data_IF_323113016717
#
_entry.id   IF_323113016717
#
_cell.length_a   1.000
_cell.length_b   1.000
_cell.length_c   1.000
_cell.angle_alpha   90.00
_cell.angle_beta   90.00
_cell.angle_gamma   90.00
#
_symmetry.space_group_name_H-M   'P 1'
#
loop_
_entity.id
_entity.type
_entity.pdbx_description
1 polymer ?
#
# COMPACT_ATOMS: atom_id res chain seq x y z
N UNK A 1 12.49 -7.15 15.00
CA UNK A 1 10.86 -8.57 15.35
C UNK A 1 10.11 -7.91 14.48
N UNK A 2 9.09 -8.62 13.81
CA UNK A 2 7.92 -8.36 13.33
C UNK A 2 7.82 -8.66 11.76
N UNK A 3 8.36 -9.98 11.07
CA UNK A 3 8.11 -10.19 9.92
C UNK A 3 7.13 -11.83 10.00
N UNK A 4 6.84 -11.94 11.22
CA UNK A 4 6.11 -13.44 10.64
C UNK A 4 5.23 -13.43 10.49
N UNK A 5 4.75 -13.83 9.26
CA UNK A 5 3.46 -14.04 8.36
C UNK A 5 3.18 -15.41 8.29
N UNK A 6 2.06 -16.10 8.37
CA UNK A 6 1.43 -17.04 7.73
C UNK A 6 1.89 -18.10 6.95
N UNK A 7 2.41 -19.34 6.30
CA UNK A 7 2.85 -19.87 5.47
C UNK A 7 1.59 -19.50 3.92
N UNK A 8 0.69 -19.12 4.63
CA UNK A 8 -0.17 -18.87 3.48
C UNK A 8 -0.22 -17.25 3.03
N UNK A 9 0.36 -16.31 3.52
CA UNK A 9 0.43 -14.93 3.28
C UNK A 9 0.82 -14.79 1.87
N UNK A 10 1.74 -15.15 1.16
CA UNK A 10 1.40 -15.03 -0.08
C UNK A 10 0.70 -15.79 -1.27
N UNK A 11 -0.71 -16.92 -0.01
CA UNK A 11 -2.06 -16.54 -1.21
C UNK A 11 -2.70 -15.40 -1.17
N UNK A 12 -2.96 -14.77 -0.38
CA UNK A 12 -3.99 -13.47 -0.16
C UNK A 12 -2.77 -12.01 -0.63
N UNK A 13 -1.48 -12.07 -0.21
CA UNK A 13 -0.59 -11.25 -1.09
C UNK A 13 -0.79 -11.04 -2.51
N UNK A 14 -0.74 -11.86 -2.48
CA UNK A 14 -0.19 -11.66 -4.38
C UNK A 14 -1.25 -11.49 -5.46
N UNK A 15 -2.39 -11.65 -5.06
CA UNK A 15 -3.39 -11.63 -5.88
C UNK A 15 -3.76 -10.77 -5.85
N UNK A 16 -3.64 -9.84 -4.73
CA UNK A 16 -4.10 -8.45 -4.82
C UNK A 16 -2.77 -7.22 -5.30
N UNK A 17 -2.21 -7.85 -5.39
CA UNK A 17 -1.08 -6.63 -6.18
C UNK A 17 -0.67 -7.22 -7.65
N UNK A 18 -1.20 -8.86 -8.28
CA UNK A 18 -1.11 -9.30 -9.73
C UNK A 18 -2.28 -8.37 -10.04
N UNK A 19 -3.50 -7.78 -9.57
CA UNK A 19 -4.53 -7.42 -10.29
C UNK A 19 -4.34 -6.62 -11.31
N UNK A 20 -4.91 -6.44 -12.61
CA UNK A 20 -5.96 -7.19 -13.08
C UNK A 20 -6.36 -8.56 -13.47
N UNK A 21 -4.84 -8.81 -13.68
CA UNK A 21 -4.90 -10.76 -14.24
C UNK A 21 -4.62 -11.51 -13.13
N UNK A 22 -4.79 -11.45 -11.72
CA UNK A 22 -4.91 -12.07 -10.88
C UNK A 22 -5.93 -13.39 -11.33
N UNK A 23 -7.29 -12.71 -11.62
CA UNK A 23 -8.36 -13.48 -11.99
C UNK A 23 -8.11 -14.55 -12.98
N UNK A 24 -6.98 -14.31 -13.56
CA UNK A 24 -6.54 -15.33 -15.04
C UNK A 24 -5.67 -16.79 -14.39
N UNK A 25 -5.17 -16.25 -13.14
CA UNK A 25 -4.01 -17.46 -12.92
C UNK A 25 -4.65 -18.09 -12.76
N UNK A 26 -5.64 -18.70 -11.77
CA UNK A 26 -5.94 -20.29 -11.71
C UNK A 26 -6.03 -20.68 -13.28
N UNK A 27 -6.62 -20.18 -14.45
CA UNK A 27 -6.91 -20.59 -15.51
C UNK A 27 -5.72 -20.70 -16.42
N UNK A 28 -4.78 -19.66 -16.19
CA UNK A 28 -3.40 -20.08 -16.66
C UNK A 28 -2.56 -21.00 -16.38
N UNK A 29 -2.61 -21.25 -14.84
CA UNK A 29 -2.45 -22.58 -14.40
C UNK A 29 -2.45 -24.07 -14.71
N UNK A 30 -4.05 -23.95 -14.69
CA UNK A 30 -4.90 -25.04 -15.45
C UNK A 30 -4.20 -25.74 -17.14
N UNK A 31 -4.50 -24.33 -17.87
CA UNK A 31 -3.91 -24.59 -19.32
C UNK A 31 -2.12 -24.93 -18.98
N UNK A 32 -1.60 -24.20 -18.54
CA UNK A 32 -0.13 -24.71 -18.25
C UNK A 32 0.07 -25.82 -18.23
N UNK A 33 -0.81 -26.63 -17.19
CA UNK A 33 -0.51 -28.03 -17.00
C UNK A 33 -1.40 -28.95 -17.28
N UNK A 34 -2.19 -28.69 -18.21
CA UNK A 34 -3.13 -29.65 -19.26
C UNK A 34 -2.97 -29.68 -20.81
N UNK A 35 -2.57 -28.10 -21.38
CA UNK A 35 -2.47 -28.13 -22.67
C UNK A 35 -1.04 -27.26 -23.12
N UNK A 36 -0.21 -26.75 -21.87
CA UNK A 36 0.95 -26.13 -22.03
C UNK A 36 2.27 -26.21 -22.41
N UNK A 37 2.29 -27.33 -22.48
CA UNK A 37 3.41 -28.36 -23.24
C UNK A 37 4.75 -28.00 -22.50
N UNK A 38 5.91 -27.82 -23.65
CA UNK A 38 6.86 -27.34 -23.42
C UNK A 38 7.45 -26.25 -22.85
N UNK A 39 6.35 -25.43 -23.49
CA UNK A 39 6.46 -24.07 -23.30
C UNK A 39 6.41 -23.65 -22.26
N UNK A 40 4.81 -23.59 -21.27
CA UNK A 40 4.41 -23.37 -20.09
C UNK A 40 5.21 -23.66 -18.83
N UNK A 41 6.30 -25.18 -19.16
CA UNK A 41 6.90 -25.29 -18.20
C UNK A 41 7.98 -24.61 -17.42
N UNK A 42 8.48 -23.89 -18.17
CA UNK A 42 9.66 -22.96 -17.37
C UNK A 42 9.29 -21.97 -17.00
N UNK A 43 7.66 -20.99 -17.03
CA UNK A 43 6.95 -19.97 -16.33
C UNK A 43 6.30 -20.34 -15.34
N UNK A 44 5.92 -21.95 -15.44
CA UNK A 44 5.09 -22.98 -14.52
C UNK A 44 6.26 -23.11 -13.09
N UNK A 45 7.25 -23.24 -13.60
CA UNK A 45 8.25 -24.02 -12.89
C UNK A 45 9.02 -22.78 -11.56
N UNK A 46 9.18 -21.67 -12.27
CA UNK A 46 9.34 -20.69 -12.00
C UNK A 46 8.42 -19.97 -11.02
N UNK A 47 7.30 -19.85 -11.58
CA UNK A 47 6.50 -19.44 -10.20
C UNK A 47 6.51 -19.95 -9.58
N UNK A 48 6.30 -21.27 -9.40
CA UNK A 48 6.35 -22.30 -8.33
C UNK A 48 7.22 -22.47 -7.28
N UNK A 49 8.86 -22.35 -7.87
CA UNK A 49 9.78 -22.30 -6.99
C UNK A 49 9.92 -21.53 -6.20
N UNK A 50 9.77 -19.84 -6.97
CA UNK A 50 10.32 -18.78 -6.34
C UNK A 50 8.70 -18.49 -5.11
N UNK A 51 7.65 -18.69 -5.61
CA UNK A 51 6.07 -19.06 -5.02
C UNK A 51 6.55 -20.04 -3.20
N UNK A 52 7.13 -21.14 -3.69
CA UNK A 52 6.96 -21.95 -2.24
C UNK A 52 7.90 -21.81 -1.72
N UNK A 53 9.41 -21.24 -2.39
CA UNK A 53 10.27 -21.01 -1.58
C UNK A 53 10.28 -19.64 -0.60
N UNK A 54 9.88 -18.84 -1.19
CA UNK A 54 9.11 -17.70 -0.43
C UNK A 54 8.29 -17.78 0.59
N UNK A 55 7.11 -18.61 0.52
CA UNK A 55 5.76 -19.22 1.38
C UNK A 55 6.61 -19.58 2.33
N UNK A 56 7.73 -20.53 2.65
CA UNK A 56 8.33 -21.32 3.60
C UNK A 56 9.41 -20.16 4.39
N UNK A 57 10.33 -19.38 3.94
CA UNK A 57 10.75 -18.25 4.30
C UNK A 57 10.13 -17.94 6.07
N UNK A 58 10.80 -17.99 6.65
CA UNK A 58 10.28 -16.87 8.01
C UNK A 58 10.21 -15.98 8.15
N UNK A 59 11.18 -14.71 7.36
CA UNK A 59 10.45 -13.72 7.56
C UNK A 59 10.10 -13.36 6.31
N UNK A 60 8.73 -12.71 6.24
CA UNK A 60 8.11 -12.45 4.81
C UNK A 60 7.62 -10.99 4.55
N UNK A 61 8.13 -10.60 3.18
CA UNK A 61 7.63 -8.92 3.07
C UNK A 61 6.83 -9.06 1.65
N UNK A 62 6.09 -8.44 1.47
CA UNK A 62 5.40 -8.31 0.18
C UNK A 62 6.62 -8.25 -1.09
N UNK A 63 7.39 -6.99 -1.27
CA UNK A 63 8.43 -7.43 -1.97
C UNK A 63 9.26 -8.08 -2.46
N UNK A 64 9.30 -9.08 -1.96
CA UNK A 64 10.20 -10.44 -1.95
C UNK A 64 9.39 -11.01 -3.20
N UNK A 65 7.96 -11.22 -3.60
CA UNK A 65 7.49 -11.82 -4.55
C UNK A 65 7.50 -11.16 -6.10
N UNK A 66 8.65 -9.99 -6.02
CA UNK A 66 8.84 -8.85 -6.90
C UNK A 66 9.43 -9.98 -8.59
N UNK A 67 10.05 -11.04 -8.01
CA UNK A 67 11.10 -11.74 -9.20
C UNK A 67 9.56 -12.36 -9.69
N UNK A 68 8.68 -13.20 -9.36
CA UNK A 68 7.30 -13.61 -9.74
C UNK A 68 6.57 -13.48 -10.53
N UNK A 69 6.52 -12.25 -10.97
CA UNK A 69 5.78 -11.56 -11.33
C UNK A 69 5.96 -11.78 -13.04
N UNK A 70 6.89 -11.90 -13.64
CA UNK A 70 7.36 -12.15 -14.55
C UNK A 70 6.98 -13.82 -15.22
N UNK A 71 7.02 -14.51 -14.34
CA UNK A 71 6.35 -15.73 -14.76
C UNK A 71 4.93 -16.12 -14.62
N UNK A 72 4.32 -15.41 -14.09
CA UNK A 72 2.90 -14.90 -13.70
C UNK A 72 2.58 -14.49 -15.43
N UNK A 73 2.85 -13.31 -15.88
CA UNK A 73 2.73 -12.34 -16.72
C UNK A 73 2.98 -13.46 -18.06
N UNK A 74 3.99 -14.08 -18.09
CA UNK A 74 3.94 -14.52 -19.14
C UNK A 74 2.90 -16.11 -19.45
N UNK A 75 2.57 -16.53 -18.18
CA UNK A 75 1.68 -17.91 -18.32
C UNK A 75 0.29 -17.02 -18.44
N UNK A 76 -0.38 -15.99 -17.72
CA UNK A 76 -1.45 -15.18 -18.36
C UNK A 76 -1.29 -14.93 -19.53
N UNK A 77 -0.46 -14.30 -20.24
CA UNK A 77 -0.37 -13.69 -21.86
C UNK A 77 -0.31 -14.27 -22.38
N UNK A 78 0.34 -15.81 -22.44
CA UNK A 78 0.02 -17.16 -22.94
C UNK A 78 -1.03 -17.43 -23.17
N UNK A 79 -1.89 -17.50 -21.89
CA UNK A 79 -3.71 -18.22 -22.23
C UNK A 79 -4.35 -16.90 -23.37
N UNK A 80 -4.14 -15.94 -22.62
CA UNK A 80 -4.87 -14.87 -23.38
C UNK A 80 -4.45 -14.93 -25.33
N UNK A 81 -3.42 -14.99 -25.58
CA UNK A 81 -2.39 -15.22 -26.46
C UNK A 81 -3.32 -16.23 -27.79
N UNK A 82 -3.54 -17.59 -26.94
CA UNK A 82 -3.88 -18.67 -27.22
C UNK A 82 -5.36 -19.05 -27.23
N UNK A 83 -6.14 -18.71 -26.36
CA UNK A 83 -7.81 -19.07 -26.06
C UNK A 83 -8.50 -17.57 -26.52
N UNK A 84 -7.82 -16.65 -26.52
CA UNK A 84 -8.28 -15.43 -26.32
C UNK A 84 -8.88 -15.32 -28.37
N UNK A 85 -7.59 -15.65 -28.89
CA UNK A 85 -7.10 -15.63 -30.44
C UNK A 85 -7.89 -16.65 -31.36
N UNK A 86 -7.44 -17.62 -30.83
CA UNK A 86 -8.18 -19.39 -31.61
C UNK A 86 -9.22 -19.74 -30.86
N UNK A 87 -10.48 -19.00 -30.38
CA UNK A 87 -11.30 -19.06 -29.80
C UNK A 87 -12.15 -20.22 -29.06
N UNK A 88 -10.90 -20.92 -29.15
CA UNK A 88 -10.91 -22.86 -28.54
C UNK A 88 -11.19 -22.73 -27.11
N UNK A 89 -10.79 -21.86 -26.12
CA UNK A 89 -11.34 -21.66 -24.27
C UNK A 89 -11.78 -21.00 -24.30
N UNK A 90 -13.40 -21.23 -24.31
CA UNK A 90 -14.25 -20.06 -24.09
C UNK A 90 -14.12 -20.32 -22.26
N UNK A 91 -14.26 -21.44 -21.96
CA UNK A 91 -14.44 -21.44 -20.23
C UNK A 91 -13.09 -20.58 -19.49
N UNK A 92 -12.20 -21.19 -19.95
CA UNK A 92 -10.80 -20.84 -19.40
C UNK A 92 -10.69 -19.34 -18.92
N UNK A 93 -11.04 -18.42 -20.39
CA UNK A 93 -11.66 -16.98 -20.53
C UNK A 93 -12.20 -16.51 -19.92
N UNK A 94 -14.09 -16.91 -19.95
CA UNK A 94 -14.94 -16.72 -20.00
C UNK A 94 -15.22 -16.27 -18.59
N UNK A 95 -15.38 -17.57 -17.71
CA UNK A 95 -15.23 -17.68 -16.39
C UNK A 95 -14.31 -16.45 -15.84
N UNK A 96 -13.18 -16.18 -16.25
CA UNK A 96 -12.94 -15.34 -15.16
C UNK A 96 -12.84 -13.72 -15.84
N UNK A 97 -13.28 -13.66 -16.85
CA UNK A 97 -13.91 -12.35 -17.47
C UNK A 97 -15.08 -12.08 -16.95
N UNK A 98 -16.30 -13.60 -16.67
CA UNK A 98 -17.27 -12.54 -16.47
C UNK A 98 -17.50 -12.35 -14.40
N UNK A 99 -16.59 -12.79 -14.09
CA UNK A 99 -16.02 -12.92 -12.47
C UNK A 99 -16.10 -10.93 -12.52
N UNK A 100 -14.54 -10.86 -13.43
CA UNK A 100 -13.89 -9.44 -13.30
C UNK A 100 -15.05 -8.73 -13.51
N UNK A 101 -15.89 -8.64 -14.79
CA UNK A 101 -17.08 -7.60 -15.14
C UNK A 101 -17.63 -7.72 -13.31
N UNK A 102 -18.28 -8.83 -13.34
CA UNK A 102 -19.20 -8.82 -11.98
C UNK A 102 -18.58 -8.04 -11.03
N UNK A 103 -16.98 -8.05 -10.01
CA UNK A 103 -16.52 -7.40 -9.24
C UNK A 103 -16.15 -6.73 -9.86
N UNK A 104 -16.00 -5.77 -11.28
CA UNK A 104 -15.91 -4.53 -11.37
C UNK A 104 -17.45 -3.17 -11.32
N UNK A 105 -18.40 -4.26 -11.43
CA UNK A 105 -19.55 -3.73 -11.55
C UNK A 105 -19.95 -3.51 -10.00
N UNK A 106 -19.90 -4.78 -9.25
CA UNK A 106 -20.03 -4.31 -8.13
C UNK A 106 -19.05 -3.62 -7.22
N UNK A 107 -18.08 -3.26 -7.25
CA UNK A 107 -17.23 -2.44 -6.98
C UNK A 107 -17.49 -0.85 -7.26
N UNK A 108 -17.83 -0.71 -8.10
CA UNK A 108 -18.05 0.72 -8.76
C UNK A 108 -19.24 1.25 -8.61
N UNK A 109 -20.25 0.32 -8.18
CA UNK A 109 -21.41 0.63 -7.18
C UNK A 109 -21.20 0.93 -5.79
N UNK A 110 -20.50 0.16 -5.11
CA UNK A 110 -20.11 0.25 -3.83
C UNK A 110 -18.90 0.59 -3.04
N UNK A 111 -17.81 1.53 -4.04
CA UNK A 111 -16.83 2.23 -3.44
C UNK A 111 -17.05 3.69 -3.20
N UNK A 112 -18.22 4.35 -3.45
CA UNK A 112 -18.68 5.47 -3.34
C UNK A 112 -19.02 5.76 -1.67
N UNK A 113 -20.02 4.54 -1.16
CA UNK A 113 -20.64 4.34 -0.30
C UNK A 113 -19.25 4.80 1.20
N UNK A 114 -18.24 3.44 1.28
CA UNK A 114 -17.01 3.72 2.31
C UNK A 114 -16.81 5.36 2.18
N UNK A 115 -16.49 5.66 0.94
CA UNK A 115 -15.50 7.09 1.10
C UNK A 115 -16.36 8.26 1.20
N UNK A 116 -17.80 8.28 0.96
CA UNK A 116 -18.72 8.75 1.79
C UNK A 116 -18.60 9.14 3.13
N UNK A 117 -19.09 7.74 3.98
CA UNK A 117 -18.90 7.42 5.09
C UNK A 117 -18.29 7.93 5.98
N UNK A 118 -16.77 6.80 5.62
CA UNK A 118 -15.26 7.10 6.02
C UNK A 118 -14.04 7.78 5.60
N UNK A 119 -14.42 8.32 4.32
CA UNK A 119 -13.52 8.90 3.48
C UNK A 119 -12.71 10.54 3.64
N UNK A 120 -14.03 11.12 4.32
CA UNK A 120 -13.80 12.47 4.89
C UNK A 120 -12.84 12.49 5.53
N UNK A 121 -12.76 11.94 6.99
CA UNK A 121 -11.51 11.59 8.08
C UNK A 121 -10.32 12.01 7.19
N UNK A 122 -9.86 11.48 6.08
CA UNK A 122 -8.98 11.45 5.73
C UNK A 122 -8.22 11.58 4.18
N UNK A 123 -9.40 12.16 3.85
CA UNK A 123 -9.28 12.86 2.26
C UNK A 123 -10.16 13.77 2.18
N UNK A 124 -10.09 14.70 1.81
CA UNK A 124 -10.91 16.14 1.25
C UNK A 124 -11.20 15.45 0.22
N UNK A 125 -12.56 16.02 -0.55
CA UNK A 125 -13.30 15.60 -1.12
C UNK A 125 -13.30 14.16 -1.42
N UNK A 126 -13.55 12.46 -0.93
CA UNK A 126 -13.85 11.63 -0.41
C UNK A 126 -14.53 11.01 -1.61
N UNK A 127 -15.62 11.63 -1.27
CA UNK A 127 -16.96 10.91 -2.26
C UNK A 127 -16.61 11.54 -3.55
N UNK A 128 -16.33 12.38 -3.62
CA UNK A 128 -15.98 13.41 -5.15
C UNK A 128 -15.51 11.91 -6.09
N UNK A 129 -14.14 11.78 -5.15
CA UNK A 129 -13.02 10.88 -6.02
C UNK A 129 -14.01 9.29 -5.75
N UNK A 130 -14.57 9.01 -5.25
CA UNK A 130 -15.55 7.68 -5.39
C UNK A 130 -16.40 7.50 -5.59
N UNK A 131 -16.89 8.39 -6.84
CA UNK A 131 -17.64 8.52 -7.72
C UNK A 131 -16.61 8.66 -8.95
N UNK A 132 -15.69 8.95 -9.55
CA UNK A 132 -15.10 8.92 -10.30
C UNK A 132 -14.06 7.98 -10.53
N UNK A 133 -13.97 7.25 -9.49
CA UNK A 133 -13.21 5.53 -9.45
C UNK A 133 -14.50 4.45 -9.47
N UNK A 134 -15.76 4.98 -9.13
CA UNK A 134 -16.85 3.99 -9.30
C UNK A 134 -17.22 4.33 -10.69
N UNK A 135 -17.34 5.41 -10.93
CA UNK A 135 -17.67 5.58 -12.79
C UNK A 135 -16.51 4.48 -13.63
N UNK A 136 -15.39 5.09 -13.83
CA UNK A 136 -14.39 3.91 -14.11
C UNK A 136 -14.78 2.67 -13.82
N UNK A 137 -14.71 1.94 -12.89
CA UNK A 137 -15.13 0.66 -12.49
C UNK A 137 -16.46 0.32 -13.19
N UNK A 138 -17.50 1.04 -13.19
CA UNK A 138 -18.55 0.70 -13.78
C UNK A 138 -18.58 0.57 -15.05
N UNK A 139 -17.85 1.77 -15.97
CA UNK A 139 -17.45 1.79 -17.07
C UNK A 139 -16.78 0.38 -17.85
N UNK A 140 -15.42 0.16 -17.08
CA UNK A 140 -14.72 -1.15 -17.52
C UNK A 140 -15.45 -2.42 -17.43
N UNK A 141 -16.43 -2.65 -16.09
CA UNK A 141 -17.22 -3.78 -16.13
C UNK A 141 -18.20 -3.76 -17.00
N UNK A 142 -19.01 -2.84 -17.74
CA UNK A 142 -19.84 -2.78 -18.62
C UNK A 142 -19.57 -3.32 -20.23
N UNK A 143 -18.42 -2.29 -20.32
CA UNK A 143 -17.99 -2.50 -21.63
C UNK A 143 -17.32 -3.77 -21.33
N UNK A 144 -16.36 -4.47 -20.22
CA UNK A 144 -16.21 -5.85 -20.32
C UNK A 144 -17.46 -6.82 -20.54
N UNK A 145 -18.55 -6.69 -20.28
CA UNK A 145 -19.49 -7.19 -20.24
C UNK A 145 -19.91 -7.31 -21.59
N UNK A 146 -20.05 -6.71 -22.34
CA UNK A 146 -20.43 -6.45 -24.03
C UNK A 146 -19.33 -7.10 -24.41
N UNK A 147 -17.83 -6.96 -24.24
CA UNK A 147 -16.85 -7.55 -25.11
C UNK A 147 -16.94 -9.30 -24.85
N UNK A 148 -17.14 -9.41 -24.10
CA UNK A 148 -17.01 -11.17 -23.32
C UNK A 148 -18.51 -11.56 -24.42
N UNK A 149 -19.71 -10.71 -24.20
CA UNK A 149 -21.10 -10.94 -25.27
C UNK A 149 -20.83 -11.14 -26.25
N UNK A 150 -19.97 -10.48 -26.52
CA UNK A 150 -19.55 -10.29 -28.16
C UNK A 150 -18.15 -10.85 -28.47
N UNK A 151 -17.88 -11.72 -27.37
CA UNK A 151 -16.68 -12.62 -28.20
C UNK A 151 -15.26 -11.70 -28.39
N UNK A 152 -15.00 -10.51 -28.60
CA UNK A 152 -14.16 -10.12 -28.71
C UNK A 152 -12.63 -9.90 -27.33
N UNK A 153 -12.01 -10.83 -27.82
CA UNK A 153 -11.21 -10.49 -26.57
C UNK A 153 -10.09 -9.80 -26.40
N UNK A 154 -9.55 -8.98 -27.52
CA UNK A 154 -8.58 -8.09 -27.77
C UNK A 154 -9.50 -6.98 -27.05
N UNK A 155 -10.65 -6.52 -27.45
CA UNK A 155 -11.56 -5.20 -26.43
C UNK A 155 -11.54 -5.66 -25.59
N UNK A 156 -11.61 -7.12 -24.97
CA UNK A 156 -12.09 -7.03 -22.88
C UNK A 156 -10.45 -7.02 -22.35
N UNK A 157 -9.40 -7.33 -22.82
CA UNK A 157 -8.09 -7.52 -22.88
C UNK A 157 -7.73 -5.44 -22.38
N UNK A 158 -7.84 -4.95 -23.36
CA UNK A 158 -7.97 -3.27 -23.57
C UNK A 158 -8.87 -2.80 -22.73
N UNK A 159 -9.72 -3.27 -22.23
CA UNK A 159 -11.25 -2.63 -21.29
C UNK A 159 -10.46 -3.02 -19.96
N UNK A 160 -10.02 -4.02 -19.68
CA UNK A 160 -9.42 -4.64 -18.73
C UNK A 160 -8.08 -3.38 -17.97
N UNK A 161 -6.67 -3.50 -18.84
CA UNK A 161 -5.88 -2.61 -19.21
C UNK A 161 -5.94 -1.16 -18.88
N UNK A 162 -7.06 -0.55 -19.53
CA UNK A 162 -7.43 0.95 -19.79
C UNK A 162 -8.10 1.21 -18.60
N UNK A 163 -9.08 0.22 -17.74
CA UNK A 163 -9.79 0.41 -16.30
C UNK A 163 -8.74 0.52 -15.62
N UNK A 164 -7.70 -0.55 -15.28
CA UNK A 164 -6.11 -0.67 -14.51
C UNK A 164 -5.59 0.77 -14.60
N UNK A 165 -4.99 1.06 -15.46
CA UNK A 165 -4.62 2.10 -15.73
C UNK A 165 -4.70 3.44 -15.57
N UNK A 166 -6.67 4.13 -15.66
CA UNK A 166 -7.10 4.86 -15.31
C UNK A 166 -6.91 5.06 -14.13
N UNK A 167 -7.40 3.69 -13.79
CA UNK A 167 -7.44 3.93 -11.87
C UNK A 167 -6.12 4.27 -11.20
N UNK A 168 -4.93 3.42 -11.70
CA UNK A 168 -3.77 3.94 -11.22
C UNK A 168 -3.20 5.42 -11.68
N UNK A 169 -3.19 6.14 -12.39
CA UNK A 169 -3.08 7.50 -13.46
C UNK A 169 -4.08 8.42 -12.33
N UNK A 170 -5.39 7.64 -12.15
CA UNK A 170 -6.05 8.90 -10.90
C UNK A 170 -5.82 8.75 -9.22
N UNK A 171 -5.34 7.65 -9.15
CA UNK A 171 -4.13 7.23 -7.75
C UNK A 171 -2.94 8.04 -7.40
N UNK A 172 -2.25 8.10 -8.79
CA UNK A 172 -0.88 8.56 -8.77
C UNK A 172 -1.16 10.12 -8.73
N UNK A 173 -2.41 10.75 -9.81
CA UNK A 173 -2.42 12.13 -9.76
C UNK A 173 -3.69 12.98 -8.65
N UNK A 174 -4.59 12.29 -8.11
CA UNK A 174 -5.85 12.85 -7.10
C UNK A 174 -5.41 11.51 -5.66
N UNK A 175 -5.42 10.86 -5.98
CA UNK A 175 -5.18 10.34 -4.24
C UNK A 175 -4.12 10.28 -3.99
N UNK A 176 -3.06 9.95 -4.27
CA UNK A 176 -1.71 9.83 -3.59
C UNK A 176 -1.26 11.49 -3.32
N UNK A 177 -1.50 12.22 -3.60
CA UNK A 177 -1.33 13.91 -3.52
C UNK A 177 -1.91 14.25 -2.11
N UNK A 178 -3.54 13.67 -2.49
CA UNK A 178 -4.69 14.12 -1.14
C UNK A 178 -4.23 13.40 0.21
N UNK A 179 -3.39 12.08 0.00
CA UNK A 179 -3.11 11.77 1.28
C UNK A 179 -1.90 11.83 1.66
N UNK A 180 -0.79 12.19 1.00
CA UNK A 180 0.02 12.90 1.53
C UNK A 180 0.73 13.82 2.47
N UNK A 181 -0.21 14.72 3.09
CA UNK A 181 -0.41 15.94 3.73
C UNK A 181 -0.35 14.82 5.68
N UNK A 182 -1.26 13.92 4.94
CA UNK A 182 -1.67 12.90 6.58
C UNK A 182 -0.18 11.92 6.80
N UNK A 183 0.58 11.40 5.44
CA UNK A 183 1.68 10.28 5.48
C UNK A 183 3.06 10.53 5.68
N UNK A 184 3.01 12.18 5.64
CA UNK A 184 4.40 12.45 5.03
C UNK A 184 4.44 13.15 6.92
N UNK A 185 6.21 12.98 6.88
CA UNK A 185 6.16 13.75 8.37
C UNK A 185 6.95 15.20 8.14
N UNK A 186 6.88 16.03 6.53
CA UNK A 186 7.25 16.88 6.24
C UNK A 186 6.77 18.05 7.28
N UNK A 187 5.02 18.33 7.20
CA UNK A 187 4.46 19.23 7.87
C UNK A 187 4.97 19.20 9.68
N UNK A 188 5.68 18.09 10.22
CA UNK A 188 5.55 18.36 11.47
C UNK A 188 7.26 18.68 11.41
N UNK A 189 7.91 18.22 10.55
CA UNK A 189 9.27 18.28 10.36
C UNK A 189 9.57 19.88 9.93
N UNK A 190 8.86 20.94 9.34
CA UNK A 190 8.68 22.21 9.19
C UNK A 190 8.74 22.63 10.48
N UNK A 191 7.71 22.46 11.60
CA UNK A 191 7.68 22.57 12.65
C UNK A 191 8.67 22.48 13.78
N UNK A 192 9.01 21.66 13.64
CA UNK A 192 10.35 21.45 14.29
C UNK A 192 11.11 22.15 14.12
N UNK A 193 11.90 22.06 12.77
CA UNK A 193 12.22 23.49 12.18
C UNK A 193 12.35 25.11 12.56
N UNK A 194 11.14 25.65 12.29
CA UNK A 194 10.73 26.52 13.79
C UNK A 194 10.58 27.18 14.71
N UNK A 195 10.63 25.79 15.24
CA UNK A 195 10.86 25.83 16.73
C UNK A 195 12.49 25.71 17.35
N UNK A 196 12.87 25.11 16.44
CA UNK A 196 14.41 25.24 16.82
C UNK A 196 15.18 26.52 16.75
N UNK A 197 15.65 26.75 17.77
CA UNK A 197 17.64 27.73 17.83
C UNK A 197 18.89 27.07 17.36
N UNK A 198 19.74 27.73 16.72
CA UNK A 198 21.22 27.53 17.00
C UNK A 198 21.13 26.82 18.21
N UNK A 199 21.80 25.96 17.80
CA UNK A 199 22.79 24.84 18.96
C UNK A 199 20.95 23.73 19.65
N UNK A 200 20.18 23.90 18.96
CA UNK A 200 19.13 22.81 19.52
C UNK A 200 19.76 21.64 19.07
N UNK A 201 18.90 20.24 19.90
CA UNK A 201 19.08 19.31 19.75
C UNK A 201 17.81 18.43 19.56
N UNK A 202 17.77 17.33 18.56
CA UNK A 202 16.29 16.62 18.02
C UNK A 202 16.80 15.40 18.80
N UNK A 203 15.69 14.98 19.24
CA UNK A 203 15.50 13.33 19.32
C UNK A 203 14.03 13.04 19.61
N UNK A 204 13.82 11.93 18.88
CA UNK A 204 12.72 10.33 18.93
C UNK A 204 12.71 9.87 20.30
N UNK A 205 11.95 9.24 20.80
CA UNK A 205 11.50 8.64 21.72
C UNK A 205 11.12 7.44 21.30
N UNK A 206 11.42 5.88 21.32
CA UNK A 206 10.96 4.93 20.77
C UNK A 206 10.19 4.58 19.40
N UNK A 207 10.87 4.89 18.78
CA UNK A 207 10.91 4.72 16.96
C UNK A 207 12.39 5.35 16.54
N UNK A 208 12.34 4.87 15.27
CA UNK A 208 13.51 5.10 14.40
C UNK A 208 14.08 6.66 14.05
N UNK A 209 12.35 7.24 13.35
CA UNK A 209 12.79 8.49 13.02
C UNK A 209 13.46 9.12 11.60
N UNK A 210 13.40 7.80 10.80
CA UNK A 210 14.22 8.04 9.30
C UNK A 210 13.27 9.63 8.29
N UNK A 211 11.94 9.10 8.62
CA UNK A 211 11.38 10.02 8.03
C UNK A 211 11.46 11.38 8.71
N UNK A 212 12.16 11.86 10.07
CA UNK A 212 12.82 13.30 10.39
C UNK A 212 14.18 13.40 9.90
N UNK A 213 14.57 12.74 10.27
CA UNK A 213 16.17 12.87 9.52
C UNK A 213 16.02 13.60 8.27
N UNK A 214 15.49 12.68 7.48
CA UNK A 214 15.25 13.37 5.98
C UNK A 214 14.28 14.87 5.51
N UNK A 215 14.07 14.79 6.32
CA UNK A 215 12.86 15.87 5.68
C UNK A 215 13.67 17.72 7.28
N UNK A 216 13.83 17.34 8.02
CA UNK A 216 15.04 17.90 9.41
C UNK A 216 16.23 18.20 8.57
N UNK A 217 16.82 17.23 7.95
CA UNK A 217 18.02 17.55 7.47
C UNK A 217 19.31 16.99 8.72
N UNK A 218 18.90 16.53 10.14
CA UNK A 218 19.49 16.29 11.19
C UNK A 218 19.75 14.86 11.31
N UNK A 219 21.19 14.47 10.68
CA UNK A 219 21.74 13.19 10.73
C UNK A 219 23.02 12.93 11.29
N UNK A 220 23.02 11.75 12.82
CA UNK A 220 22.55 11.20 12.85
C UNK A 220 21.05 12.06 14.22
N UNK A 221 19.62 11.86 13.88
CA UNK A 221 18.93 12.37 15.11
C UNK A 221 18.90 11.21 16.28
N UNK A 222 18.78 12.21 17.53
CA UNK A 222 19.39 11.41 19.02
C UNK A 222 17.75 10.36 19.26
N UNK A 223 18.58 8.78 19.35
CA UNK A 223 17.13 7.87 19.48
C UNK A 223 16.91 7.59 20.97
N UNK A 224 16.06 7.78 21.60
CA UNK A 224 16.04 7.29 22.72
C UNK A 224 14.77 6.57 23.00
N UNK A 225 14.89 5.23 23.79
CA UNK A 225 14.23 4.58 24.26
C UNK A 225 13.64 3.89 25.46
N UNK A 226 14.25 4.35 26.46
CA UNK A 226 14.18 4.21 27.95
C UNK A 226 14.00 5.82 28.37
N UNK A 227 12.76 5.75 29.11
CA UNK A 227 12.23 6.85 29.84
C UNK A 227 13.15 7.74 30.60
N UNK A 228 14.24 7.33 31.59
CA UNK A 228 15.14 7.70 32.71
C UNK A 228 16.03 8.79 31.44
N UNK A 229 16.28 8.47 30.46
CA UNK A 229 17.55 8.70 29.27
C UNK A 229 16.92 10.25 28.54
N UNK A 230 15.26 9.76 28.84
CA UNK A 230 14.80 10.95 28.31
C UNK A 230 14.56 11.95 28.97
N UNK A 231 14.04 12.06 30.17
CA UNK A 231 14.09 12.71 31.18
C UNK A 231 15.74 13.35 31.41
N UNK A 232 16.59 12.56 31.25
CA UNK A 232 18.45 13.12 31.66
C UNK A 232 18.44 13.87 30.34
N UNK A 233 17.89 13.60 29.30
CA UNK A 233 18.31 14.54 28.21
C UNK A 233 17.44 15.54 27.78
N UNK A 234 16.43 16.09 28.55
CA UNK A 234 15.58 16.97 28.89
C UNK A 234 15.99 18.31 29.91
N UNK A 235 16.81 17.40 30.78
CA UNK A 235 17.51 18.36 31.98
C UNK A 235 18.92 19.11 31.64
N UNK A 236 19.88 18.14 30.49
CA UNK A 236 20.36 18.47 29.97
C UNK A 236 21.05 20.45 29.62
N UNK A 237 21.96 20.59 29.94
CA UNK A 237 22.10 22.21 29.70
C UNK A 237 22.28 22.42 28.49
N UNK A 238 21.15 23.05 27.38
CA UNK A 238 21.13 22.67 26.24
C UNK A 238 19.33 22.50 25.90
N UNK A 239 18.64 23.36 24.91
CA UNK A 239 17.54 22.76 24.28
C UNK A 239 17.05 21.87 23.79
N UNK A 240 16.90 21.00 24.12
CA UNK A 240 16.60 19.71 23.57
C UNK A 240 14.81 19.49 23.53
N UNK A 241 14.78 19.84 22.22
CA UNK A 241 13.46 18.98 21.55
C UNK A 241 13.11 17.44 21.36
N UNK A 242 12.03 16.89 21.49
CA UNK A 242 11.59 15.38 21.47
C UNK A 242 10.56 15.55 20.58
N UNK A 243 10.47 14.28 20.06
CA UNK A 243 9.65 14.01 18.95
C UNK A 243 8.90 12.88 19.83
N UNK A 244 7.60 12.66 20.52
CA UNK A 244 7.20 11.18 20.98
C UNK A 244 5.63 11.38 19.99
N UNK A 245 5.56 9.56 20.15
CA UNK A 245 3.94 9.30 20.51
C UNK A 245 3.28 9.62 21.48
N UNK A 246 1.92 10.15 20.90
CA UNK A 246 0.80 10.76 21.99
C UNK A 246 0.47 9.83 23.28
N UNK A 247 0.67 8.52 22.92
CA UNK A 247 0.54 7.56 23.73
C UNK A 247 1.38 7.40 24.70
N UNK A 248 2.74 7.84 24.15
CA UNK A 248 3.99 7.33 25.29
C UNK A 248 4.27 8.77 25.86
N UNK A 249 3.54 9.72 25.48
CA UNK A 249 3.49 11.22 26.22
C UNK A 249 2.41 11.12 27.31
N UNK A 250 1.69 10.56 27.07
CA UNK A 250 0.39 10.35 28.51
C UNK A 250 1.30 9.78 29.41
N UNK A 251 1.64 8.73 29.29
CA UNK A 251 2.29 7.27 30.00
C UNK A 251 3.72 8.16 30.61
N UNK A 252 4.28 9.03 29.97
CA UNK A 252 5.50 9.87 30.61
C UNK A 252 5.27 11.21 31.44
N UNK A 253 3.96 11.74 31.21
CA UNK A 253 3.01 12.67 32.10
C UNK A 253 2.75 11.82 33.07
N UNK A 254 2.04 11.04 33.62
CA UNK A 254 1.52 9.87 34.61
C UNK A 254 2.85 9.20 35.37
N UNK A 255 3.68 9.09 34.63
CA UNK A 255 4.85 8.19 35.39
C UNK A 255 5.89 9.11 35.41
N UNK A 256 6.36 9.77 35.48
CA UNK A 256 7.23 10.66 35.53
C UNK A 256 7.29 11.98 36.44
N UNK A 257 6.37 12.63 36.58
CA UNK A 257 6.15 13.82 36.47
C UNK A 257 6.36 14.36 35.83
N UNK A 258 7.17 14.31 34.58
CA UNK A 258 7.94 15.45 33.69
C UNK A 258 6.99 16.84 33.18
N UNK A 259 7.27 18.17 33.67
CA UNK A 259 6.86 19.08 33.38
C UNK A 259 7.13 19.68 31.77
N UNK A 260 6.63 19.12 30.88
CA UNK A 260 6.72 19.44 29.45
C UNK A 260 6.32 20.29 28.74
N UNK A 261 6.78 21.19 28.08
CA UNK A 261 5.87 21.92 27.17
C UNK A 261 5.63 21.05 25.80
N UNK A 262 4.72 21.50 25.33
CA UNK A 262 4.27 20.75 23.81
C UNK A 262 4.12 21.99 23.44
N UNK A 263 4.98 21.84 21.96
CA UNK A 263 5.48 22.78 21.04
C UNK A 263 4.67 22.55 19.87
N UNK A 264 4.56 21.61 19.49
CA UNK A 264 3.43 21.03 18.34
C UNK A 264 2.90 19.71 18.18
N UNK A 265 1.59 19.30 17.55
CA UNK A 265 1.16 18.28 17.70
C UNK A 265 0.56 17.86 15.92
N UNK A 266 1.44 17.00 15.68
CA UNK A 266 1.11 15.92 14.48
C UNK A 266 1.02 14.94 14.23
N UNK A 267 0.49 14.37 12.95
CA UNK A 267 0.52 12.93 12.83
C UNK A 267 1.03 12.63 11.48
N UNK A 268 1.42 11.47 11.43
CA UNK A 268 2.22 10.98 10.15
C UNK A 268 1.37 9.16 9.97
N UNK A 269 0.44 9.09 9.30
CA UNK A 269 -0.31 8.43 8.94
C UNK A 269 -1.00 8.03 10.24
N UNK A 270 -1.01 6.60 10.95
CA UNK A 270 -1.18 6.46 11.93
C UNK A 270 -0.82 6.95 13.47
N UNK A 271 0.14 7.66 12.97
CA UNK A 271 1.04 7.81 14.30
C UNK A 271 0.35 9.18 14.81
N UNK A 272 -0.08 9.74 15.82
CA UNK A 272 -0.24 10.69 16.69
C UNK A 272 1.28 10.82 17.24
N UNK A 273 1.83 11.96 17.09
CA UNK A 273 2.92 12.66 17.34
C UNK A 273 2.91 13.63 18.21
N UNK A 274 3.74 14.31 19.11
CA UNK A 274 4.09 15.38 19.93
C UNK A 274 5.54 15.74 20.02
N UNK A 275 5.70 16.86 19.62
CA UNK A 275 7.08 17.73 19.86
C UNK A 275 6.97 18.49 21.15
N UNK A 276 7.89 18.01 21.80
CA UNK A 276 7.94 17.85 23.27
C UNK A 276 9.21 19.24 23.42
N UNK A 277 9.22 20.09 24.73
CA UNK A 277 10.24 20.49 25.46
C UNK A 277 10.50 20.39 26.71
N UNK A 278 11.52 21.08 27.55
CA UNK A 278 11.13 20.75 29.07
C UNK A 278 10.60 22.25 29.44
N UNK A 279 9.99 22.23 30.06
CA UNK A 279 9.35 23.86 30.53
C UNK A 279 10.69 24.78 31.48
N UNK A 280 11.03 25.58 30.69
CA UNK A 280 12.12 26.17 32.15
C UNK A 280 11.56 26.29 33.23
#
# INVERSE_FOLDING_TARGET
PGHDRPIYYYLYNFPGQFLPWSIFLPSAIIYALKRGGKAMALPLLWFATVFLFFSLAEAKRGLYLLPLYPAAALMVGHLWAREGLSGQGRKLLGIPLGLASGLLLLSGLALPFPLAKFGGRYLQGALGMGIVMGTILLGGGLLLLVSLRRRRALVAFGTLFLTAFCLYLFGVFKVLPAINPYKSARPLSEKVLEAMGPGDRLAVYRFQGAEFNFYTGIVPILRVYRPERLKALLEEPGRTLCIVKERDFRRLEEDLGMMVEVIARGRVGHKKLVLIRDKE
#
